data_IF_378149170683
#
_entry.id   IF_378149170683
#
_cell.length_a   1.000
_cell.length_b   1.000
_cell.length_c   1.000
_cell.angle_alpha   90.00
_cell.angle_beta   90.00
_cell.angle_gamma   90.00
#
_symmetry.space_group_name_H-M   'P 1'
#
loop_
_entity.id
_entity.type
_entity.pdbx_description
1 polymer ?
#
# COMPACT_ATOMS: atom_id res chain seq x y z
N UNK A 1 11.80 1.95 -6.30
CA UNK A 1 11.38 0.15 -5.82
C UNK A 1 12.36 0.03 -5.07
N UNK A 2 11.64 -0.03 -3.87
CA UNK A 2 12.76 -0.26 -2.65
C UNK A 2 12.21 -2.40 -2.69
N UNK A 3 14.06 -3.21 -2.68
CA UNK A 3 14.17 -4.08 -2.71
C UNK A 3 14.56 -4.69 -1.48
N UNK A 4 14.14 -5.69 -0.63
CA UNK A 4 14.27 -6.03 0.63
C UNK A 4 14.47 -7.52 0.65
N UNK A 5 14.34 -8.09 -0.17
CA UNK A 5 14.11 -9.72 -0.88
C UNK A 5 14.73 -10.42 0.01
N UNK A 6 16.25 -9.68 0.13
CA UNK A 6 17.34 -10.15 0.84
C UNK A 6 17.20 -9.71 1.88
N UNK A 7 16.86 -9.16 2.39
CA UNK A 7 17.33 -8.98 4.10
C UNK A 7 16.19 -10.21 4.63
N UNK A 8 16.84 -11.08 5.55
CA UNK A 8 16.15 -12.26 5.71
C UNK A 8 15.10 -11.73 7.29
N UNK A 9 13.96 -12.24 7.65
CA UNK A 9 12.86 -11.90 8.43
C UNK A 9 11.91 -11.12 7.91
N UNK A 10 11.91 -10.59 6.61
CA UNK A 10 10.97 -9.30 5.53
C UNK A 10 9.79 -10.58 4.90
N UNK A 11 9.73 -11.56 4.35
CA UNK A 11 9.11 -12.53 4.13
C UNK A 11 7.51 -13.08 4.66
N UNK A 12 6.81 -11.98 4.65
CA UNK A 12 5.24 -12.03 5.65
C UNK A 12 5.47 -10.97 6.66
N UNK A 13 6.62 -11.86 7.39
CA UNK A 13 6.61 -10.98 8.78
C UNK A 13 8.05 -10.21 8.68
N UNK A 14 7.93 -9.27 9.47
CA UNK A 14 8.98 -8.48 10.38
C UNK A 14 9.47 -7.83 10.94
N UNK A 15 10.34 -8.90 11.32
CA UNK A 15 11.71 -9.28 12.20
C UNK A 15 11.84 -7.38 13.01
N UNK A 16 12.10 -7.23 14.07
CA UNK A 16 12.34 -6.13 14.96
C UNK A 16 13.47 -5.66 14.16
N UNK A 17 14.73 -6.02 14.25
CA UNK A 17 15.85 -5.71 13.24
C UNK A 17 16.03 -5.83 11.69
N UNK A 18 14.77 -6.09 11.05
CA UNK A 18 14.85 -6.37 10.06
C UNK A 18 13.74 -5.06 9.84
N UNK A 19 12.58 -4.55 10.59
CA UNK A 19 12.13 -2.90 10.73
C UNK A 19 12.68 -1.77 11.19
N UNK A 20 14.05 -1.94 11.96
CA UNK A 20 14.91 -0.89 12.01
C UNK A 20 15.62 -0.79 10.60
N UNK A 21 15.87 -1.66 10.06
CA UNK A 21 17.26 -1.47 9.45
C UNK A 21 16.19 -1.23 8.35
N UNK A 22 14.88 -1.22 7.99
CA UNK A 22 14.02 -0.92 6.73
C UNK A 22 14.09 0.09 7.00
N UNK A 23 13.89 1.33 8.35
CA UNK A 23 13.31 2.78 8.99
C UNK A 23 14.66 3.06 8.24
N UNK A 24 16.14 3.03 8.54
CA UNK A 24 17.38 3.30 8.22
C UNK A 24 17.49 3.65 6.99
N UNK A 25 16.55 2.71 6.12
CA UNK A 25 17.30 2.76 4.66
C UNK A 25 16.20 3.57 3.80
N UNK A 26 15.24 3.73 4.57
CA UNK A 26 14.08 4.81 4.20
C UNK A 26 14.46 5.87 4.61
N UNK A 27 14.92 6.18 5.65
CA UNK A 27 14.92 7.58 6.63
C UNK A 27 15.17 8.69 5.71
N UNK A 28 15.97 8.85 4.62
CA UNK A 28 16.06 10.37 3.76
C UNK A 28 15.11 10.27 2.73
N UNK A 29 14.38 9.07 2.25
CA UNK A 29 12.92 9.22 1.32
C UNK A 29 12.30 10.03 2.01
N UNK A 30 10.92 11.11 1.23
CA UNK A 30 10.08 11.77 1.30
C UNK A 30 9.23 11.03 1.16
N UNK A 31 8.28 10.69 2.38
CA UNK A 31 7.17 10.03 2.44
C UNK A 31 6.25 10.07 1.15
N UNK A 32 6.28 12.25 0.78
CA UNK A 32 5.09 12.61 0.28
C UNK A 32 5.13 11.93 -1.15
N UNK A 33 5.65 11.01 -1.72
CA UNK A 33 6.17 10.29 -3.28
C UNK A 33 4.97 9.38 -3.27
N UNK A 34 5.39 8.55 -4.48
CA UNK A 34 4.74 7.49 -4.82
C UNK A 34 6.10 6.13 -4.64
N UNK A 35 5.27 5.07 -3.71
CA UNK A 35 6.58 4.10 -3.29
C UNK A 35 6.49 2.96 -3.45
N UNK A 36 7.03 2.20 -4.09
CA UNK A 36 7.06 0.61 -5.27
C UNK A 36 7.48 -0.17 -3.76
N UNK A 37 6.28 -1.22 -3.53
CA UNK A 37 6.46 -2.18 -2.54
C UNK A 37 6.12 -3.38 -3.47
N UNK A 38 6.72 -4.73 -3.15
CA UNK A 38 7.34 -5.69 -4.15
C UNK A 38 6.72 -6.43 -3.99
N UNK A 39 6.28 -8.13 -3.50
CA UNK A 39 4.88 -8.49 -3.07
C UNK A 39 3.79 -8.35 -2.21
N UNK A 40 2.47 -8.91 -2.29
CA UNK A 40 2.07 -8.85 -1.31
C UNK A 40 2.52 -9.11 0.37
N UNK A 41 3.34 -10.05 0.28
CA UNK A 41 4.25 -10.54 1.60
C UNK A 41 5.04 -9.12 2.76
N UNK A 42 5.11 -7.81 1.67
CA UNK A 42 6.06 -6.42 2.24
C UNK A 42 4.97 -5.70 2.50
N UNK A 43 3.57 -5.77 2.03
CA UNK A 43 2.42 -4.58 2.53
C UNK A 43 2.96 -4.10 3.51
N UNK A 44 3.29 -4.19 4.41
CA UNK A 44 3.43 -4.17 6.19
C UNK A 44 4.18 -2.65 5.62
N UNK A 45 5.37 -2.58 4.74
CA UNK A 45 6.13 -1.41 4.38
C UNK A 45 5.35 0.11 3.97
N UNK A 46 4.21 0.02 4.05
CA UNK A 46 3.38 1.13 4.25
C UNK A 46 3.29 1.58 5.90
N UNK A 47 3.27 0.89 6.86
CA UNK A 47 3.69 1.28 8.40
C UNK A 47 4.76 1.88 8.20
N UNK A 48 5.66 1.72 7.54
CA UNK A 48 7.28 2.53 7.73
C UNK A 48 7.22 4.13 7.04
N UNK A 49 6.19 4.21 5.71
CA UNK A 49 5.82 5.27 5.54
C UNK A 49 4.73 6.12 6.00
N UNK A 50 3.61 5.81 6.92
CA UNK A 50 2.81 6.44 7.59
C UNK A 50 3.69 7.16 8.82
N UNK A 51 4.37 6.31 9.51
CA UNK A 51 5.18 7.18 10.78
C UNK A 51 6.34 8.04 10.17
N UNK A 52 6.48 8.09 8.79
CA UNK A 52 7.48 9.42 8.46
C UNK A 52 6.41 11.08 8.17
N UNK A 53 5.27 10.47 7.85
CA UNK A 53 4.52 11.36 8.04
C UNK A 53 4.58 12.49 9.61
N UNK A 54 4.73 14.05 8.85
CA UNK A 54 4.64 14.73 10.00
C UNK A 54 3.54 15.07 10.76
N UNK A 55 2.23 14.76 10.06
CA UNK A 55 1.08 15.68 10.16
C UNK A 55 0.09 14.64 10.12
N UNK A 56 -1.18 14.36 10.67
CA UNK A 56 -1.79 13.35 10.46
C UNK A 56 -2.87 13.13 9.66
N UNK A 57 -3.19 12.01 8.70
CA UNK A 57 -3.67 11.77 7.20
C UNK A 57 -4.89 10.73 7.54
N UNK A 58 -5.58 10.60 6.78
CA UNK A 58 -6.45 9.65 6.84
C UNK A 58 -5.87 8.51 5.90
N UNK A 59 -5.61 7.34 6.34
CA UNK A 59 -5.25 6.03 5.57
C UNK A 59 -6.22 5.89 4.54
N UNK A 60 -6.46 5.16 2.89
CA UNK A 60 -7.25 4.33 2.35
C UNK A 60 -6.41 3.23 1.72
N UNK A 61 -6.68 1.92 1.95
CA UNK A 61 -6.20 0.99 1.14
C UNK A 61 -7.02 0.69 0.75
N UNK A 62 -6.58 -0.27 -0.62
CA UNK A 62 -6.63 -1.25 -1.74
C UNK A 62 -6.46 -2.55 -1.36
N UNK A 63 -7.48 -3.21 -1.09
CA UNK A 63 -6.79 -4.94 -0.51
C UNK A 63 -7.72 -5.57 -0.72
N UNK A 64 -7.57 -6.67 -1.21
CA UNK A 64 -8.40 -7.70 -1.41
C UNK A 64 -9.14 -8.81 0.56
N UNK A 65 -7.27 -8.79 0.82
CA UNK A 65 -7.12 -8.94 2.43
C UNK A 65 -7.47 -7.50 3.37
N UNK A 66 -7.97 -8.15 4.46
CA UNK A 66 -8.05 -6.95 5.79
C UNK A 66 -6.56 -6.40 6.07
N UNK A 67 -5.83 -7.07 6.17
CA UNK A 67 -4.61 -7.08 6.74
C UNK A 67 -4.80 -6.00 8.40
N UNK A 68 -5.81 -6.32 8.93
CA UNK A 68 -6.02 -6.37 10.14
C UNK A 68 -6.33 -6.88 11.05
N UNK A 69 -5.21 -8.33 11.14
CA UNK A 69 -5.61 -9.46 12.40
C UNK A 69 -4.74 -8.57 13.13
N UNK A 70 -5.01 -10.05 14.59
CA UNK A 70 -4.29 -10.02 15.46
C UNK A 70 -2.84 -10.39 15.15
N UNK A 71 -1.73 -10.01 15.83
CA UNK A 71 -0.20 -10.66 15.58
C UNK A 71 -0.26 -11.96 15.91
N UNK A 72 0.23 -12.95 14.74
CA UNK A 72 0.34 -14.27 14.96
C UNK A 72 1.22 -14.98 16.69
N UNK A 73 2.00 -13.71 16.68
CA UNK A 73 3.02 -14.17 18.00
C UNK A 73 3.64 -13.20 18.06
N UNK A 74 4.16 -14.05 19.66
CA UNK A 74 4.42 -12.98 20.70
C UNK A 74 4.10 -11.27 21.21
N UNK A 75 4.83 -10.15 20.94
CA UNK A 75 4.38 -9.04 21.81
C UNK A 75 4.34 -8.00 20.13
N UNK A 76 3.49 -8.56 19.81
CA UNK A 76 3.27 -8.18 18.25
C UNK A 76 4.18 -7.90 17.20
N UNK A 77 4.32 -8.98 16.90
CA UNK A 77 5.39 -8.90 15.56
C UNK A 77 4.45 -8.91 14.60
N UNK A 78 4.88 -7.89 13.70
CA UNK A 78 4.38 -7.20 12.67
C UNK A 78 4.90 -8.25 10.78
N UNK A 79 3.75 -7.88 10.43
CA UNK A 79 3.08 -8.89 9.56
C UNK A 79 2.16 -8.19 8.39
N UNK A 80 2.33 -8.82 6.86
CA UNK A 80 1.10 -8.34 5.68
C UNK A 80 -0.30 -8.43 6.43
N UNK A 81 -0.48 -9.67 7.18
CA UNK A 81 -2.03 -10.02 8.04
C UNK A 81 -2.10 -9.22 8.98
N UNK A 82 -1.40 -8.10 9.44
CA UNK A 82 -1.29 -7.41 10.78
C UNK A 82 -1.38 -5.52 10.64
N UNK A 83 -0.54 -5.17 9.41
CA UNK A 83 -0.45 -4.16 9.58
C UNK A 83 -1.21 -2.95 9.50
N UNK A 84 -2.15 -3.36 9.02
CA UNK A 84 -3.61 -1.92 9.46
C UNK A 84 -3.62 -2.06 10.85
N UNK A 85 -3.66 -3.00 11.32
CA UNK A 85 -4.33 -2.98 13.18
C UNK A 85 -2.83 -2.28 13.80
N UNK A 86 -1.83 -2.13 13.41
CA UNK A 86 -0.83 -1.41 13.43
C UNK A 86 -1.01 0.07 13.51
N UNK A 87 -1.47 0.47 11.73
CA UNK A 87 -0.84 1.95 10.78
C UNK A 87 -2.42 2.20 12.27
N UNK A 88 -3.42 1.91 12.49
CA UNK A 88 -4.77 2.43 13.62
C UNK A 88 -4.27 2.74 14.73
N UNK A 89 -2.95 2.36 15.20
CA UNK A 89 -2.35 3.00 16.46
C UNK A 89 -1.37 4.25 16.34
N UNK A 90 -1.26 4.32 14.99
CA UNK A 90 -0.48 5.90 15.10
C UNK A 90 -0.78 6.93 15.27
N UNK A 91 -0.16 7.93 15.88
CA UNK A 91 -0.79 9.22 16.09
C UNK A 91 -1.02 10.00 14.62
N UNK A 92 -0.45 9.67 13.61
CA UNK A 92 -0.17 10.37 12.32
C UNK A 92 -1.40 9.22 11.62
N UNK A 93 -1.92 8.37 11.95
CA UNK A 93 -3.52 7.85 11.43
C UNK A 93 -4.88 7.86 12.10
N UNK A 94 -4.97 9.44 11.45
CA UNK A 94 -6.67 9.60 12.07
C UNK A 94 -7.89 8.87 11.90
N UNK A 95 -8.18 8.33 10.59
CA UNK A 95 -8.95 7.12 10.31
C UNK A 95 -8.33 6.22 9.36
N UNK A 96 -8.77 4.54 9.07
CA UNK A 96 -8.27 4.02 8.02
C UNK A 96 -9.90 3.87 7.57
N UNK A 97 -9.56 3.73 6.16
CA UNK A 97 -10.95 3.25 5.13
C UNK A 97 -10.36 2.37 4.30
N UNK A 98 -11.16 1.12 3.75
CA UNK A 98 -10.91 -0.29 2.82
C UNK A 98 -11.51 0.02 1.63
N UNK A 99 -11.08 0.17 0.70
CA UNK A 99 -11.51 -0.75 -0.79
C UNK A 99 -12.60 0.60 -1.59
N UNK A 100 -12.01 1.85 -0.76
CA UNK A 100 -12.84 2.99 -0.92
C UNK A 100 -13.28 3.84 0.20
N UNK A 101 -14.21 5.56 0.46
CA UNK A 101 -14.68 5.60 1.13
C UNK A 101 -16.36 5.82 1.59
N UNK A 102 -16.83 5.75 2.39
CA UNK A 102 -18.76 6.12 2.54
C UNK A 102 -19.12 7.09 1.41
N UNK A 103 -20.06 5.88 0.97
CA UNK A 103 -20.52 6.80 0.15
C UNK A 103 -21.22 7.96 -0.33
N UNK A 104 -21.96 8.78 -1.04
CA UNK A 104 -21.88 10.15 -0.49
C UNK A 104 -20.96 11.31 -0.22
N UNK A 105 -21.42 12.54 -0.09
CA UNK A 105 -20.36 13.72 -0.16
C UNK A 105 -19.40 13.28 1.03
N UNK A 106 -18.69 12.40 1.01
CA UNK A 106 -17.46 12.14 1.88
C UNK A 106 -16.77 13.82 2.24
N UNK A 107 -16.63 13.62 3.07
CA UNK A 107 -15.88 14.72 3.91
C UNK A 107 -14.65 14.55 4.77
N UNK A 108 -13.06 14.71 4.31
CA UNK A 108 -11.86 14.60 5.00
C UNK A 108 -11.44 15.31 6.11
N UNK A 109 -12.43 16.22 5.79
CA UNK A 109 -12.16 17.20 7.25
C UNK A 109 -11.44 18.11 7.22
N UNK A 110 -10.46 18.15 6.10
CA UNK A 110 -9.50 18.74 5.17
C UNK A 110 -7.78 17.76 6.03
N UNK A 111 -8.39 16.53 6.38
CA UNK A 111 -7.02 15.86 6.25
C UNK A 111 -6.47 15.37 4.62
N UNK A 112 -5.08 15.56 4.60
CA UNK A 112 -5.18 14.93 3.67
C UNK A 112 -5.19 13.26 3.70
N UNK A 113 -4.79 12.34 2.33
CA UNK A 113 -5.24 11.14 2.68
C UNK A 113 -3.71 10.17 1.65
N UNK A 114 -3.38 9.17 2.94
CA UNK A 114 -2.17 8.15 2.23
C UNK A 114 -3.19 7.35 1.40
N UNK A 115 -2.38 6.76 0.12
CA UNK A 115 -3.30 5.93 -0.21
C UNK A 115 -2.19 4.64 -0.31
N UNK A 116 -2.55 3.30 -0.07
CA UNK A 116 -1.62 2.03 -0.16
C UNK A 116 -2.62 1.20 -1.19
N UNK A 117 -2.10 0.40 -2.00
CA UNK A 117 -2.91 -0.48 -2.93
C UNK A 117 -2.21 -1.38 -3.02
N UNK A 118 -2.56 -2.93 -2.38
CA UNK A 118 -2.45 -3.83 -2.62
C UNK A 118 -3.00 -4.37 -4.39
N UNK A 119 -2.24 -4.60 -5.21
CA UNK A 119 -3.18 -5.06 -6.81
C UNK A 119 -3.87 -6.74 -6.63
N UNK A 120 -3.99 -6.89 -5.64
CA UNK A 120 -4.58 -8.24 -5.58
C UNK A 120 -5.69 -8.13 -5.03
N UNK A 121 -5.91 -6.37 -4.91
CA UNK A 121 -7.41 -6.19 -5.13
C UNK A 121 -8.55 -5.95 -6.41
N UNK A 122 -7.30 -5.96 -7.68
CA UNK A 122 -8.03 -6.24 -8.70
C UNK A 122 -8.25 -7.47 -9.13
N UNK A 123 -9.33 -7.68 -10.26
CA UNK A 123 -9.36 -9.22 -10.86
C UNK A 123 -8.28 -9.27 -12.22
N UNK A 124 -8.05 -11.07 -11.94
CA UNK A 124 -7.33 -11.46 -13.08
C UNK A 124 -6.88 -10.84 -14.13
N UNK A 125 -7.80 -9.83 -15.13
CA UNK A 125 -7.31 -8.82 -16.11
C UNK A 125 -6.53 -8.15 -15.99
N UNK A 126 -6.63 -7.13 -14.72
CA UNK A 126 -5.62 -6.00 -14.06
C UNK A 126 -3.98 -6.71 -13.60
N UNK A 127 -4.57 -7.50 -12.65
CA UNK A 127 -3.20 -8.07 -12.03
C UNK A 127 -3.01 -9.29 -12.10
N UNK A 128 -1.83 -10.28 -11.36
CA UNK A 128 -1.54 -11.17 -11.13
C UNK A 128 -0.88 -10.86 -9.93
N UNK A 129 -0.98 -11.71 -8.89
CA UNK A 129 -0.27 -11.60 -7.68
C UNK A 129 -0.48 -13.40 -7.21
N UNK A 130 0.95 -13.71 -6.05
CA UNK A 130 0.89 -14.24 -5.55
C UNK A 130 -0.45 -15.11 -4.23
N UNK A 131 -1.08 -14.04 -4.03
CA UNK A 131 -2.34 -13.96 -3.31
C UNK A 131 -3.72 -14.26 -3.86
N UNK A 132 -4.65 -14.41 -3.12
CA UNK A 132 -6.03 -14.61 -3.77
C UNK A 132 -6.56 -13.25 -4.13
N UNK A 133 -7.12 -13.09 -5.49
CA UNK A 133 -6.86 -12.28 -6.31
C UNK A 133 -8.60 -11.55 -5.66
N UNK A 134 -8.75 -10.37 -5.27
CA UNK A 134 -10.12 -9.53 -5.40
C UNK A 134 -10.96 -9.47 -7.17
N UNK A 135 -12.08 -8.86 -6.98
CA UNK A 135 -13.00 -9.01 -8.10
C UNK A 135 -13.12 -7.20 -8.24
N UNK A 136 -12.34 -5.79 -8.31
CA UNK A 136 -12.25 -4.53 -8.38
C UNK A 136 -11.73 -4.37 -9.86
N UNK A 137 -12.46 -3.97 -10.41
CA UNK A 137 -12.05 -3.40 -12.16
C UNK A 137 -10.83 -2.24 -12.16
N UNK A 138 -9.93 -2.31 -12.56
CA UNK A 138 -8.94 -1.55 -12.61
C UNK A 138 -9.54 0.27 -13.34
N UNK A 139 -10.99 0.19 -13.96
CA UNK A 139 -10.83 1.14 -13.83
C UNK A 139 -12.36 2.14 -12.69
N UNK A 140 -12.64 0.58 -11.76
CA UNK A 140 -13.09 1.34 -10.69
C UNK A 140 -12.37 1.97 -9.42
N UNK A 141 -10.83 0.92 -9.20
CA UNK A 141 -10.26 1.55 -8.63
C UNK A 141 -9.63 2.73 -9.17
N UNK A 142 -9.41 3.52 -10.36
CA UNK A 142 -9.21 4.85 -11.11
C UNK A 142 -10.17 5.75 -10.58
N UNK A 143 -11.83 5.41 -10.68
CA UNK A 143 -12.58 6.34 -10.22
C UNK A 143 -12.77 6.78 -8.87
N UNK A 144 -12.82 5.79 -8.10
CA UNK A 144 -12.44 5.69 -6.29
C UNK A 144 -11.22 6.98 -6.22
N UNK A 145 -9.99 6.47 -6.84
CA UNK A 145 -8.93 7.37 -6.54
C UNK A 145 -9.11 9.33 -6.86
N UNK A 146 -9.70 8.75 -7.81
CA UNK A 146 -9.92 10.49 -8.52
C UNK A 146 -10.70 11.01 -7.91
N UNK A 147 -11.92 10.30 -6.85
CA UNK A 147 -13.05 11.02 -6.09
C UNK A 147 -12.25 11.68 -5.16
N UNK A 148 -11.17 11.16 -4.60
CA UNK A 148 -10.51 10.95 -2.84
C UNK A 148 -9.43 12.46 -3.44
N UNK A 149 -8.85 12.18 -4.79
CA UNK A 149 -8.13 13.38 -4.64
C UNK A 149 -8.23 14.30 -5.12
N UNK A 150 -10.05 14.66 -5.38
CA UNK A 150 -10.81 15.67 -5.90
C UNK A 150 -11.25 16.17 -4.34
N UNK A 151 -11.29 15.46 -3.39
CA UNK A 151 -11.69 15.84 -1.98
C UNK A 151 -10.47 15.98 -0.85
N UNK A 152 -9.67 15.51 -1.47
CA UNK A 152 -8.25 16.17 -0.15
C UNK A 152 -6.83 15.60 -0.94
N UNK A 153 -5.93 16.51 -0.47
CA UNK A 153 -4.70 16.22 -1.05
C UNK A 153 -3.88 15.32 -0.62
N UNK A 154 -3.04 14.11 -1.69
CA UNK A 154 -2.59 13.10 -1.10
C UNK A 154 -1.44 13.21 -0.07
N UNK A 155 -1.21 12.03 0.77
CA UNK A 155 0.05 12.15 1.82
C UNK A 155 0.75 11.96 1.31
N UNK A 156 1.13 11.24 0.12
CA UNK A 156 1.54 10.07 -0.44
C UNK A 156 1.20 8.41 -0.77
N UNK A 157 1.57 7.63 -1.80
CA UNK A 157 1.25 6.78 -1.90
C UNK A 157 2.54 5.40 -2.01
N UNK A 158 1.72 4.14 -1.83
CA UNK A 158 2.46 3.10 -2.15
C UNK A 158 1.67 2.20 -3.38
N UNK A 159 2.74 1.14 -3.60
CA UNK A 159 2.11 0.37 -4.48
C UNK A 159 2.68 -1.44 -4.18
N UNK A 160 1.83 -2.55 -3.98
CA UNK A 160 2.34 -3.43 -2.95
C UNK A 160 1.68 -4.26 -4.45
N UNK A 161 1.53 -5.84 -3.77
CA UNK A 161 1.23 -6.84 -5.19
C UNK A 161 1.65 -7.18 -5.89
N UNK A 162 3.30 -7.09 -6.46
CA UNK A 162 4.07 -7.40 -7.44
C UNK A 162 3.88 -9.24 -7.71
N UNK A 163 4.58 -9.54 -8.79
CA UNK A 163 4.38 -11.62 -8.94
C UNK A 163 6.05 -11.57 -9.45
N UNK A 164 6.42 -12.77 -8.68
CA UNK A 164 8.31 -12.95 -8.74
C UNK A 164 8.21 -14.45 -9.42
N UNK A 165 9.55 -14.32 -10.47
CA UNK A 165 9.65 -15.85 -11.15
C UNK A 165 10.22 -16.86 -9.75
N UNK A 166 10.66 -16.26 -8.66
CA UNK A 166 10.63 -17.30 -7.54
C UNK A 166 9.42 -18.06 -7.07
N UNK A 167 8.21 -17.11 -7.42
CA UNK A 167 6.99 -17.07 -7.24
C UNK A 167 5.75 -17.63 -8.00
N UNK A 168 7.02 -18.16 -9.70
CA UNK A 168 5.75 -18.63 -10.35
C UNK A 168 5.67 -17.90 -11.85
N UNK A 169 5.97 -16.44 -11.57
CA UNK A 169 5.12 -15.78 -12.79
C UNK A 169 5.94 -16.24 -13.91
N UNK A 170 5.03 -16.26 -14.80
CA UNK A 170 5.10 -16.27 -16.43
C UNK A 170 5.40 -14.73 -16.65
N UNK A 171 6.16 -14.42 -18.18
CA UNK A 171 6.01 -13.26 -19.54
C UNK A 171 4.61 -12.53 -18.41
N UNK A 172 3.45 -13.17 -19.45
CA UNK A 172 2.20 -12.47 -19.57
C UNK A 172 2.12 -11.63 -18.38
N UNK A 173 2.56 -12.54 -16.80
CA UNK A 173 2.00 -12.10 -15.61
C UNK A 173 2.89 -10.71 -15.77
N UNK A 174 4.10 -10.50 -15.90
CA UNK A 174 4.86 -9.45 -15.91
C UNK A 174 4.60 -8.42 -16.66
N UNK A 175 4.09 -8.93 -18.16
CA UNK A 175 3.11 -7.71 -18.90
C UNK A 175 1.91 -7.63 -18.60
N UNK A 176 0.78 -8.14 -17.96
CA UNK A 176 -0.31 -7.68 -17.17
C UNK A 176 0.33 -6.95 -15.94
N UNK A 177 1.09 -7.15 -14.72
CA UNK A 177 1.66 -6.13 -14.20
C UNK A 177 2.27 -4.70 -14.49
N UNK A 178 2.67 -4.83 -15.45
CA UNK A 178 3.53 -3.89 -15.82
C UNK A 178 2.94 -2.64 -16.37
N UNK A 179 1.54 -3.29 -16.98
CA UNK A 179 1.12 -2.21 -17.56
C UNK A 179 0.00 -1.41 -16.83
N UNK A 180 -0.85 -2.44 -15.40
CA UNK A 180 -0.93 -2.05 -14.45
C UNK A 180 -0.28 -0.86 -13.48
N UNK A 181 0.90 -1.45 -13.86
CA UNK A 181 1.61 -0.09 -12.95
C UNK A 181 2.05 1.02 -13.47
N UNK A 182 2.31 0.74 -14.78
CA UNK A 182 2.00 2.16 -15.35
C UNK A 182 1.09 3.33 -15.38
N UNK A 183 0.07 2.37 -15.51
CA UNK A 183 -1.45 3.09 -15.44
C UNK A 183 -1.65 3.78 -14.19
N UNK A 184 -0.98 3.06 -13.21
CA UNK A 184 -1.95 3.92 -11.51
C UNK A 184 -0.38 4.53 -11.20
N UNK A 185 0.80 4.78 -11.46
CA UNK A 185 1.67 5.42 -11.47
C UNK A 185 1.13 6.87 -12.41
N UNK A 186 0.84 7.01 -13.93
CA UNK A 186 0.69 8.01 -14.61
C UNK A 186 -0.13 8.94 -14.19
N UNK A 187 -1.47 7.67 -13.34
CA UNK A 187 -2.93 8.67 -12.52
C UNK A 187 -2.18 9.38 -11.38
N UNK A 188 -1.43 8.56 -10.66
CA UNK A 188 -1.11 9.01 -9.32
C UNK A 188 0.31 10.02 -9.20
N UNK A 189 1.06 9.70 -9.84
CA UNK A 189 1.94 10.85 -9.61
C UNK A 189 2.17 12.46 -10.41
N UNK A 190 0.61 13.20 -10.92
CA UNK A 190 0.00 14.26 -10.78
C UNK A 190 -0.52 14.49 -9.84
N UNK A 191 -1.17 13.81 -9.15
CA UNK A 191 -1.89 13.91 -8.40
C UNK A 191 -0.99 14.42 -6.68
N UNK A 192 0.28 13.57 -6.38
CA UNK A 192 0.92 13.74 -5.36
C UNK A 192 1.91 15.11 -6.01
N UNK A 193 1.39 16.53 -4.87
CA UNK A 193 2.17 17.45 -4.97
C UNK A 193 3.51 17.57 -5.33
N UNK A 194 4.00 17.72 -6.09
CA UNK A 194 5.43 18.56 -6.28
C UNK A 194 5.54 19.89 -5.94
N UNK A 195 5.37 19.98 -4.44
CA UNK A 195 5.84 21.52 -3.98
C UNK A 195 7.36 21.94 -4.48
#
# INVERSE_FOLDING_TARGET
>A
MLDFTQLEGTCCYCAPESAARIREKIASSDPAGLHWIDTGDYHYLTLFWLEKLARPCILLYYDNHPDDQDAAFGDGLLSCGNWVAAARRLPQVAAVFRNGVPEGDWNPAGLPVYVSIDKDVLTPEFARTDWDQGEMMLPQLLDSLGRIAAAAPLAGADLCGGLTVSKGATPEDFQINAKTDVILRDFLLPLMRYD
#
